data_IF_816193155978
#
_entry.id   IF_816193155978
#
_cell.length_a   1.000
_cell.length_b   1.000
_cell.length_c   1.000
_cell.angle_alpha   90.00
_cell.angle_beta   90.00
_cell.angle_gamma   90.00
#
_symmetry.space_group_name_H-M   'P 1'
#
loop_
_entity.id
_entity.type
_entity.pdbx_description
1 polymer ?
#
# COMPACT_ATOMS: atom_id res chain seq x y z
N UNK A 1 1.70 -5.88 1.98
CA UNK A 1 1.74 -4.34 1.49
C UNK A 1 2.44 -3.75 0.91
N UNK A 2 2.00 -3.14 -0.74
CA UNK A 2 2.56 -2.36 -1.22
C UNK A 2 2.64 -0.83 -0.77
N UNK A 3 4.15 0.03 -0.92
CA UNK A 3 3.98 1.51 -0.28
C UNK A 3 5.07 1.60 -1.85
N UNK A 4 4.09 2.81 -2.40
CA UNK A 4 4.94 3.56 -3.99
C UNK A 4 4.89 4.80 -3.26
N UNK A 5 5.59 5.63 -4.26
CA UNK A 5 5.28 7.16 -4.58
C UNK A 5 6.95 7.66 -4.69
N UNK A 6 6.54 9.02 -4.60
CA UNK A 6 8.17 10.34 -4.76
C UNK A 6 8.09 10.79 -3.32
N UNK A 7 9.32 10.23 -2.47
CA UNK A 7 10.09 10.65 -1.42
C UNK A 7 10.00 12.22 -1.52
N UNK A 8 10.61 12.94 -2.20
CA UNK A 8 10.51 14.24 -2.43
C UNK A 8 9.27 15.25 -2.59
N UNK A 9 8.45 14.74 -2.70
CA UNK A 9 6.99 15.44 -2.49
C UNK A 9 5.97 15.33 -1.27
N UNK A 10 6.10 14.44 -0.67
CA UNK A 10 5.95 13.70 0.76
C UNK A 10 4.86 12.81 0.50
N UNK A 11 4.14 12.85 -1.38
CA UNK A 11 3.31 11.57 -1.57
C UNK A 11 3.53 10.60 -1.37
N UNK A 12 2.56 9.94 -1.41
CA UNK A 12 2.66 8.10 -0.77
C UNK A 12 1.30 7.47 -1.82
N UNK A 13 1.96 6.69 -2.26
CA UNK A 13 0.44 5.81 -2.71
C UNK A 13 0.68 4.15 -2.07
N UNK A 14 0.03 3.43 -1.27
CA UNK A 14 -0.36 2.17 -0.53
C UNK A 14 -1.59 1.47 -0.93
N UNK A 15 -1.28 0.42 -1.36
CA UNK A 15 -2.31 -1.12 -1.42
C UNK A 15 -1.79 -1.89 -0.75
N UNK A 16 -2.97 -3.15 -0.50
CA UNK A 16 -3.30 -4.11 -0.38
C UNK A 16 -2.45 -4.78 -1.71
N UNK A 17 -1.79 -6.30 -1.86
CA UNK A 17 -1.30 -6.85 -2.40
C UNK A 17 -1.11 -8.29 -2.09
N UNK A 18 -1.43 -9.04 -3.13
CA UNK A 18 -1.51 -10.57 -2.72
C UNK A 18 -0.08 -10.93 -2.93
N UNK A 19 0.61 -11.77 -1.84
CA UNK A 19 1.84 -12.50 -2.44
C UNK A 19 2.20 -14.00 -2.87
N UNK A 20 0.33 -14.64 -3.24
CA UNK A 20 0.32 -15.62 -3.74
C UNK A 20 -0.54 -15.46 -5.22
N UNK A 21 -1.02 -16.17 -6.26
CA UNK A 21 -1.88 -16.28 -7.10
C UNK A 21 -2.71 -17.09 -6.86
N UNK A 22 -1.97 -18.32 -5.66
CA UNK A 22 -3.13 -19.30 -5.29
C UNK A 22 -3.48 -18.50 -3.76
N UNK A 23 -4.90 -18.36 -3.81
CA UNK A 23 -5.30 -17.22 -2.83
C UNK A 23 -6.73 -17.42 -2.61
N UNK A 24 -7.74 -17.35 -1.97
CA UNK A 24 -8.68 -17.02 -1.62
C UNK A 24 -9.44 -15.31 -1.95
N UNK A 25 -10.04 -15.44 -3.09
CA UNK A 25 -9.77 -14.14 -3.45
C UNK A 25 -11.51 -13.49 -2.79
N UNK A 26 -12.12 -14.47 -1.79
CA UNK A 26 -13.63 -14.37 -1.13
C UNK A 26 -12.54 -12.93 0.26
N UNK A 27 -11.29 -13.11 0.42
CA UNK A 27 -10.77 -13.05 1.49
C UNK A 27 -10.11 -11.73 1.05
N UNK A 28 -10.11 -10.86 -0.24
CA UNK A 28 -9.62 -9.95 -0.37
C UNK A 28 -10.21 -8.48 0.34
N UNK A 29 -11.78 -8.90 0.01
CA UNK A 29 -12.37 -7.46 0.58
C UNK A 29 -12.56 -7.32 2.34
N UNK A 30 -12.34 -8.26 2.66
CA UNK A 30 -11.78 -8.16 4.23
C UNK A 30 -10.89 -8.22 4.81
N UNK A 31 -9.21 -8.10 3.81
CA UNK A 31 -8.41 -7.54 4.13
C UNK A 31 -8.22 -6.04 3.87
N UNK A 32 -8.90 -5.63 2.68
CA UNK A 32 -8.82 -4.32 2.31
C UNK A 32 -9.73 -3.65 3.53
N UNK A 33 -10.92 -4.09 3.82
CA UNK A 33 -11.81 -3.79 4.95
C UNK A 33 -10.56 -3.31 6.42
N UNK A 34 -9.87 -4.52 6.71
CA UNK A 34 -9.07 -4.04 7.70
C UNK A 34 -7.87 -3.34 7.83
N UNK A 35 -6.88 -2.99 6.17
CA UNK A 35 -6.40 -2.29 6.34
C UNK A 35 -6.63 -1.14 6.28
N UNK A 36 -8.34 -0.49 5.45
CA UNK A 36 -8.90 0.92 5.94
C UNK A 36 -9.35 1.06 7.12
N UNK A 37 -8.93 0.55 8.03
CA UNK A 37 -9.35 0.82 9.48
C UNK A 37 -8.29 1.08 9.87
N UNK A 38 -6.92 0.19 9.91
CA UNK A 38 -5.40 0.39 10.24
C UNK A 38 -5.14 1.54 9.96
N UNK A 39 -5.00 1.67 8.27
CA UNK A 39 -4.75 3.23 7.75
C UNK A 39 -5.54 4.57 8.75
N UNK A 40 -6.86 4.47 8.73
CA UNK A 40 -7.47 5.58 9.84
C UNK A 40 -7.24 5.73 10.99
N UNK A 41 -6.61 4.06 11.82
CA UNK A 41 -6.04 4.24 13.22
C UNK A 41 -4.33 5.14 13.16
N UNK A 42 -3.71 4.79 11.88
CA UNK A 42 -2.63 5.43 11.43
C UNK A 42 -2.47 7.12 11.41
N UNK A 43 -3.65 7.13 10.26
CA UNK A 43 -4.03 8.96 10.57
C UNK A 43 -4.25 9.28 12.01
N UNK A 44 -5.12 8.87 12.76
CA UNK A 44 -5.47 9.26 14.51
C UNK A 44 -4.11 9.66 15.05
N UNK A 45 -3.24 8.56 14.83
CA UNK A 45 -1.80 8.50 15.67
C UNK A 45 -1.07 9.49 15.34
N UNK A 46 -0.93 10.17 14.39
CA UNK A 46 -0.22 11.55 13.65
C UNK A 46 -0.79 12.41 14.20
N UNK A 47 -2.33 12.42 13.91
CA UNK A 47 -2.58 13.89 14.47
C UNK A 47 -2.74 14.02 15.72
N UNK A 48 -2.34 12.91 17.01
CA UNK A 48 -2.34 12.57 18.20
C UNK A 48 -0.73 13.51 18.64
N UNK A 49 -0.02 13.46 17.76
CA UNK A 49 1.25 13.84 17.87
C UNK A 49 1.48 15.25 17.08
N UNK A 50 0.53 15.91 15.98
CA UNK A 50 0.41 17.00 15.81
C UNK A 50 0.95 16.98 14.18
N UNK A 51 1.03 15.67 13.69
CA UNK A 51 1.41 15.30 11.59
C UNK A 51 0.04 15.31 11.46
N UNK A 52 0.03 15.62 9.95
CA UNK A 52 -0.67 15.25 9.21
C UNK A 52 -0.15 14.27 8.46
N UNK A 53 -1.51 13.55 7.85
CA UNK A 53 -1.73 12.96 6.70
C UNK A 53 -2.60 12.58 6.15
N UNK A 54 -3.03 13.03 5.17
CA UNK A 54 -3.95 13.47 4.32
C UNK A 54 -4.07 12.97 3.48
N UNK A 55 -5.53 12.18 2.77
CA UNK A 55 -6.37 11.50 1.84
C UNK A 55 -6.31 11.96 0.40
N UNK A 56 -5.57 12.15 -0.56
CA UNK A 56 -6.04 12.83 -1.39
C UNK A 56 -7.02 12.14 -2.62
N UNK A 57 -6.58 10.95 -2.75
CA UNK A 57 -7.38 9.81 -3.03
C UNK A 57 -7.40 8.36 -2.44
N UNK A 58 -9.00 7.41 -2.24
CA UNK A 58 -9.30 6.51 -1.76
C UNK A 58 -10.04 5.95 -2.63
N UNK A 59 -9.86 4.32 -3.25
CA UNK A 59 -11.39 3.50 -3.83
C UNK A 59 -11.80 2.60 -3.14
N UNK A 60 -12.83 2.23 -3.36
CA UNK A 60 -14.02 1.80 -2.50
C UNK A 60 -13.12 0.16 -2.05
N UNK A 61 -13.24 -0.66 -0.88
CA UNK A 61 -13.35 -1.81 -0.81
C UNK A 61 -13.34 -2.70 -1.92
N UNK A 62 -12.78 -3.54 -2.60
CA UNK A 62 -13.09 -4.29 -3.95
C UNK A 62 -13.52 -3.43 -5.28
N UNK A 63 -13.11 -2.08 -5.03
CA UNK A 63 -12.95 -1.89 -6.29
C UNK A 63 -12.19 -1.59 -7.41
N UNK A 64 -10.90 -2.37 -6.94
CA UNK A 64 -9.76 -3.35 -8.29
C UNK A 64 -9.35 -4.36 -7.10
N UNK A 65 -9.65 -5.90 -7.96
CA UNK A 65 -8.13 -6.36 -7.86
C UNK A 65 -6.76 -6.50 -7.10
N UNK A 66 -6.31 -7.53 -5.99
CA UNK A 66 -5.40 -6.86 -5.31
C UNK A 66 -4.29 -7.11 -6.43
N UNK A 67 -3.57 -6.95 -6.40
CA UNK A 67 -2.11 -6.62 -7.22
C UNK A 67 -1.14 -8.16 -6.67
N UNK A 68 -1.02 -9.24 -7.41
CA UNK A 68 -0.27 -9.89 -7.15
C UNK A 68 1.71 -9.87 -7.38
N UNK A 69 1.90 -9.83 -6.41
CA UNK A 69 3.24 -9.47 -6.20
C UNK A 69 4.09 -10.57 -5.81
N UNK A 70 4.95 -11.18 -7.37
CA UNK A 70 6.25 -12.56 -6.79
C UNK A 70 6.90 -12.08 -5.87
N UNK A 71 7.05 -12.41 -5.12
CA UNK A 71 8.36 -12.80 -3.97
C UNK A 71 9.79 -12.37 -4.53
N UNK A 72 10.16 -12.62 -5.96
CA UNK A 72 11.24 -12.54 -6.94
C UNK A 72 11.62 -11.27 -7.44
N UNK A 73 10.50 -10.95 -7.91
CA UNK A 73 10.26 -9.66 -8.88
C UNK A 73 10.41 -8.46 -8.19
N UNK A 74 10.12 -8.31 -7.01
CA UNK A 74 10.07 -7.14 -6.15
C UNK A 74 11.36 -6.96 -5.71
N UNK A 75 12.25 -8.26 -5.17
CA UNK A 75 13.68 -7.87 -4.58
C UNK A 75 14.37 -7.01 -5.72
N UNK A 76 14.43 -7.23 -7.06
CA UNK A 76 14.87 -6.99 -8.05
C UNK A 76 14.54 -5.86 -8.79
N UNK A 77 12.99 -5.45 -8.50
CA UNK A 77 12.57 -4.01 -8.81
C UNK A 77 13.39 -2.97 -8.01
N UNK A 78 13.31 -3.46 -6.75
CA UNK A 78 13.97 -2.44 -5.71
C UNK A 78 15.69 -2.24 -5.78
N UNK A 79 16.48 -3.42 -6.30
CA UNK A 79 17.33 -2.71 -7.06
C UNK A 79 17.49 -1.86 -8.10
N UNK A 80 17.11 -1.95 -8.98
CA UNK A 80 17.27 -1.42 -9.97
C UNK A 80 16.78 -0.11 -9.66
N UNK A 81 15.41 0.03 -9.34
CA UNK A 81 15.15 1.49 -8.31
C UNK A 81 16.29 2.33 -7.40
N UNK A 82 16.91 1.38 -7.10
CA UNK A 82 18.27 2.02 -5.99
C UNK A 82 18.80 1.86 -7.00
N UNK A 83 19.67 1.62 -7.88
CA UNK A 83 20.62 2.14 -8.95
C UNK A 83 20.70 2.86 -9.84
N UNK A 84 19.34 3.33 -9.96
CA UNK A 84 18.60 4.47 -10.79
C UNK A 84 19.15 5.98 -10.15
N UNK A 85 18.83 5.89 -8.75
CA UNK A 85 19.12 6.86 -7.64
C UNK A 85 20.41 7.23 -7.73
N UNK A 86 21.71 7.06 -8.17
CA UNK A 86 23.02 7.04 -8.00
C UNK A 86 23.71 7.85 -9.32
#
# INVERSE_FOLDING_TARGET
MEVGGNADNGRLQVRAVALSAQRDTQRDKDIETIWCGEFQRLQALLAARGDDLSIEKALAVGAVPLREVLLDDTRQQYREQAQQRT
#
